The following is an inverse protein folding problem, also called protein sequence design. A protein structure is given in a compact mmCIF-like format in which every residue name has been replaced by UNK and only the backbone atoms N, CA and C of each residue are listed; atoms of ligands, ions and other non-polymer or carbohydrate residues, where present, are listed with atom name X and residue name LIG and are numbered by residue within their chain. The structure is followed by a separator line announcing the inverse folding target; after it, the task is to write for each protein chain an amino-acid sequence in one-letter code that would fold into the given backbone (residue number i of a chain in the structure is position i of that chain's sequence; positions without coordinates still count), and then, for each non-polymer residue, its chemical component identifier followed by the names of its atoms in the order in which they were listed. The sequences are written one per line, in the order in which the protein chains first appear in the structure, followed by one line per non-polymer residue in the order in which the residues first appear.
data_IF_272928360127
#
_entry.id   IF_272928360127
#
_cell.length_a   1.000
_cell.length_b   1.000
_cell.length_c   1.000
_cell.angle_alpha   90.00
_cell.angle_beta   90.00
_cell.angle_gamma   90.00
#
_symmetry.space_group_name_H-M   'P 1'
#
loop_
_entity.id
_entity.type
_entity.pdbx_description
1 polymer ?
#
# COMPACT_ATOMS: atom_id res chain seq x y z
N UNK A 1 7.04 9.64 -20.81
CA UNK A 1 7.36 8.55 -20.06
C UNK A 1 5.88 8.53 -19.29
N UNK A 2 4.96 7.43 -19.01
CA UNK A 2 4.13 7.61 -17.92
C UNK A 2 4.22 7.25 -16.26
N UNK A 3 4.00 7.71 -16.33
CA UNK A 3 4.15 7.80 -14.11
C UNK A 3 3.05 7.60 -13.94
N UNK A 4 3.01 6.77 -12.64
CA UNK A 4 1.76 6.46 -11.59
C UNK A 4 2.07 7.07 -10.33
N UNK A 5 1.08 7.64 -10.22
CA UNK A 5 1.17 8.31 -8.29
C UNK A 5 -0.15 7.69 -7.93
N UNK A 6 -0.01 6.93 -6.80
CA UNK A 6 -0.94 6.12 -5.38
C UNK A 6 0.08 6.78 -4.36
N UNK A 7 -1.26 6.25 -3.60
CA UNK A 7 -0.76 6.61 -2.18
C UNK A 7 -0.85 4.55 -1.63
N UNK A 8 0.19 4.57 -0.58
CA UNK A 8 -0.03 3.52 0.54
C UNK A 8 -1.13 3.32 2.02
N UNK A 9 -1.07 2.58 2.23
CA UNK A 9 -1.84 1.75 3.46
C UNK A 9 -0.80 2.02 4.60
N UNK A 10 0.37 1.59 4.68
CA UNK A 10 1.41 1.45 5.72
C UNK A 10 2.96 1.41 5.38
N UNK A 11 3.79 1.91 5.95
CA UNK A 11 5.49 1.94 5.67
C UNK A 11 5.69 0.48 6.70
N UNK A 12 6.72 -0.26 6.77
CA UNK A 12 6.81 -0.97 7.58
C UNK A 12 8.41 -1.28 7.98
N UNK A 13 8.35 -0.76 9.55
CA UNK A 13 9.61 0.00 9.88
C UNK A 13 10.60 -1.56 9.59
N UNK A 14 10.50 -2.81 9.75
CA UNK A 14 11.03 -4.20 10.13
C UNK A 14 12.04 -3.71 9.16
N UNK A 15 11.68 -3.83 7.35
CA UNK A 15 12.12 -4.30 6.77
C UNK A 15 12.24 -3.17 5.24
N UNK A 16 11.89 -1.89 5.74
CA UNK A 16 11.29 -1.09 4.62
C UNK A 16 10.06 -1.14 3.46
N UNK A 17 9.70 -2.01 3.81
CA UNK A 17 8.27 -2.77 2.86
C UNK A 17 7.43 -1.44 2.71
N UNK A 18 6.21 -1.12 1.58
CA UNK A 18 5.58 -0.53 1.39
C UNK A 18 4.08 -1.35 1.03
N UNK A 19 2.96 -1.41 1.87
CA UNK A 19 2.08 -1.94 2.17
C UNK A 19 0.84 -1.08 0.90
N UNK A 20 0.39 -1.43 -0.29
CA UNK A 20 -0.34 -1.22 -1.29
C UNK A 20 -1.65 -1.49 -1.45
N UNK A 21 -2.85 -0.74 -1.58
CA UNK A 21 -3.74 -1.99 -1.92
C UNK A 21 -3.93 -1.34 -3.30
N UNK A 22 -4.41 -2.69 -3.98
CA UNK A 22 -4.85 -3.32 -5.25
C UNK A 22 -5.84 -2.35 -5.99
N UNK A 23 -6.64 -1.76 -5.25
CA UNK A 23 -7.35 -0.04 -5.85
C UNK A 23 -6.90 0.79 -6.22
N UNK A 24 -5.36 0.94 -5.90
CA UNK A 24 -4.47 2.17 -6.14
C UNK A 24 -3.51 2.01 -7.07
N UNK A 25 -3.63 0.33 -7.70
CA UNK A 25 -3.06 0.13 -8.93
C UNK A 25 -4.13 -0.01 -10.16
N UNK A 26 -5.42 0.30 -10.00
CA UNK A 26 -6.10 -0.05 -10.77
C UNK A 26 -6.51 -1.87 -10.81
N UNK A 27 -6.36 -2.39 -9.97
CA UNK A 27 -5.86 -3.86 -9.96
C UNK A 27 -4.93 -4.78 -10.98
N UNK A 28 -4.01 -3.38 -11.01
CA UNK A 28 -2.89 -4.01 -12.10
C UNK A 28 -1.51 -4.61 -11.03
N UNK A 29 -0.78 -6.00 -11.40
CA UNK A 29 -0.14 -6.15 -10.44
C UNK A 29 1.11 -5.19 -10.50
N UNK A 30 2.01 -4.68 -9.43
CA UNK A 30 3.31 -3.67 -9.59
C UNK A 30 4.36 -4.07 -10.42
N UNK A 31 4.45 -5.68 -11.48
CA UNK A 31 4.83 -5.52 -12.42
C UNK A 31 4.89 -5.19 -13.70
N UNK A 32 3.14 -5.31 -13.56
CA UNK A 32 2.69 -4.15 -14.85
C UNK A 32 2.67 -2.58 -14.60
N UNK A 33 2.75 -1.80 -13.91
CA UNK A 33 3.20 -0.62 -13.66
C UNK A 33 3.94 0.01 -13.98
N UNK A 34 4.15 1.09 -14.57
CA UNK A 34 5.23 1.58 -15.16
C UNK A 34 6.67 1.78 -14.65
N UNK A 35 7.98 1.91 -15.21
CA UNK A 35 9.12 2.04 -14.48
C UNK A 35 9.07 2.69 -13.39
N UNK A 36 8.37 3.99 -13.44
CA UNK A 36 8.15 5.19 -12.29
C UNK A 36 6.92 5.41 -11.91
N UNK A 37 6.73 4.88 -10.64
CA UNK A 37 5.57 4.62 -9.71
C UNK A 37 6.31 5.41 -8.47
N UNK A 38 5.61 6.71 -8.25
CA UNK A 38 5.53 7.71 -6.94
C UNK A 38 4.83 7.68 -6.21
N UNK A 39 4.99 7.03 -4.74
CA UNK A 39 4.19 6.76 -3.81
C UNK A 39 4.31 8.19 -2.79
N UNK A 40 3.14 8.38 -2.47
CA UNK A 40 2.45 9.59 -1.50
C UNK A 40 2.25 8.69 -0.33
N UNK A 41 3.14 9.16 0.89
CA UNK A 41 2.83 8.40 2.32
C UNK A 41 3.12 9.37 3.52
N UNK A 42 2.55 9.40 4.37
CA UNK A 42 2.36 10.11 5.71
C UNK A 42 3.67 9.12 6.93
N UNK A 43 3.88 10.06 7.49
CA UNK A 43 4.77 9.70 8.89
C UNK A 43 3.99 8.85 9.42
N UNK A 44 2.43 9.23 10.18
CA UNK A 44 1.47 8.56 10.80
C UNK A 44 1.21 6.69 9.64
N UNK A 45 1.33 6.78 8.87
CA UNK A 45 1.33 5.16 8.36
C UNK A 45 2.37 4.19 8.46
N UNK A 46 3.65 4.86 9.18
CA UNK A 46 4.68 4.19 10.19
C UNK A 46 3.96 3.10 10.73
N UNK A 47 4.19 1.53 11.02
CA UNK A 47 3.90 0.63 11.27
C UNK A 47 5.07 -0.11 11.82
N UNK A 48 5.11 -0.78 12.72
CA UNK A 48 6.53 -1.62 13.47
C UNK A 48 6.94 -2.80 12.42
N UNK A 49 5.64 -3.41 11.88
CA UNK A 49 6.32 -4.76 11.16
C UNK A 49 4.15 -5.03 10.52
N UNK A 50 4.29 -6.12 9.40
CA UNK A 50 3.52 -6.14 8.35
C UNK A 50 2.07 -6.84 9.24
N UNK A 51 2.32 -7.53 10.33
CA UNK A 51 1.25 -7.84 11.49
C UNK A 51 0.25 -6.37 11.36
N UNK A 52 0.97 -5.74 12.24
CA UNK A 52 0.47 -4.38 12.30
C UNK A 52 -0.16 -3.13 11.01
N UNK A 53 0.68 -3.67 10.28
CA UNK A 53 -0.14 -3.43 8.53
C UNK A 53 -1.45 -3.60 8.17
N UNK A 54 -1.09 -5.53 8.45
CA UNK A 54 -2.21 -6.14 8.04
C UNK A 54 -3.35 -5.65 8.98
N UNK A 55 -2.98 -5.18 10.57
CA UNK A 55 -4.11 -4.79 11.59
C UNK A 55 -4.81 -3.81 11.55
N UNK A 56 -4.24 -2.47 11.33
CA UNK A 56 -4.48 -1.40 10.61
C UNK A 56 -5.41 -1.17 9.30
N UNK A 57 -4.78 -2.07 7.94
CA UNK A 57 -5.88 -2.07 7.23
C UNK A 57 -7.41 -2.85 7.77
N UNK A 58 -7.16 -3.63 8.19
CA UNK A 58 -8.47 -4.58 8.54
C UNK A 58 -9.23 -3.80 9.57
N UNK A 59 -8.77 -2.83 10.47
CA UNK A 59 -9.54 -2.11 11.48
C UNK A 59 -10.36 -0.86 10.45
N UNK A 60 -9.41 -0.05 9.43
CA UNK A 60 -10.10 1.01 8.38
C UNK A 60 -10.65 0.53 7.40
N UNK A 61 -10.91 -0.62 6.82
CA UNK A 61 -11.48 -1.18 6.13
C UNK A 61 -13.04 -2.56 6.40
N UNK A 62 -13.35 -2.53 7.93
CA UNK A 62 -13.79 -3.18 8.84
C UNK A 62 -14.99 -4.46 7.59
N UNK A 63 -15.92 -3.06 7.02
CA UNK A 63 -17.19 -3.46 6.50
C UNK A 63 -16.83 -3.30 5.19
N UNK A 64 -15.70 -3.41 4.49
CA UNK A 64 -15.41 -3.00 3.04
C UNK A 64 -13.56 -3.37 2.34
N UNK A 65 -13.86 -4.67 3.23
CA UNK A 65 -12.22 -5.42 3.09
C UNK A 65 -11.91 -5.19 1.90
N UNK A 66 -10.19 -4.63 1.78
CA UNK A 66 -9.91 -4.36 0.47
C UNK A 66 -9.63 -5.75 -0.41
N UNK A 67 -9.69 -5.87 -1.38
CA UNK A 67 -10.08 -7.31 -2.32
C UNK A 67 -8.45 -8.21 -2.43
N UNK A 68 -7.45 -7.30 -2.56
CA UNK A 68 -5.95 -7.69 -2.93
C UNK A 68 -4.99 -6.21 -2.44
N UNK A 69 -4.45 -7.09 -1.27
CA UNK A 69 -3.46 -5.88 -0.50
C UNK A 69 -1.83 -6.80 -0.60
N UNK A 70 -0.97 -6.28 -1.48
CA UNK A 70 -0.04 -6.19 -2.09
C UNK A 70 1.30 -5.91 -1.59
#
# INVERSE_FOLDING_TARGET
FPIVLSACEALIAFNGGIMVHGHHTGGRKLADLPKNHILIAFTSQIVANLRDGMTAINQKYREHRPGNIA
#
